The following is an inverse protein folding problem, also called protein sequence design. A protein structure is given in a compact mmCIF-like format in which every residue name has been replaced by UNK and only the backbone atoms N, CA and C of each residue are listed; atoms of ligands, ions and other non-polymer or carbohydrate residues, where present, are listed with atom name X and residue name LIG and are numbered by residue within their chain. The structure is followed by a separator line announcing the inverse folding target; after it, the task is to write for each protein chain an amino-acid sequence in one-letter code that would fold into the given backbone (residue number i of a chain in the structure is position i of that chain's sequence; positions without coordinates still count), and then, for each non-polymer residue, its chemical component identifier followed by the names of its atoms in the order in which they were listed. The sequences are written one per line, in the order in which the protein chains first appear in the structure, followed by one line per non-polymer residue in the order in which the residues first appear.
data_IF_789135543851
#
_entry.id   IF_789135543851
#
_cell.length_a   1.000
_cell.length_b   1.000
_cell.length_c   1.000
_cell.angle_alpha   90.00
_cell.angle_beta   90.00
_cell.angle_gamma   90.00
#
_symmetry.space_group_name_H-M   'P 1'
#
loop_
_entity.id
_entity.type
_entity.pdbx_description
1 polymer ?
#
# COMPACT_ATOMS: atom_id res chain seq x y z
N UNK A 1 -4.05 8.94 -37.82
CA UNK A 1 -3.55 9.09 -36.46
C UNK A 1 -4.03 9.17 -35.43
N UNK A 2 -4.35 7.82 -34.91
CA UNK A 2 -5.30 7.34 -33.49
C UNK A 2 -4.59 6.78 -32.01
N UNK A 3 -3.12 5.79 -33.28
CA UNK A 3 -2.36 5.24 -31.92
C UNK A 3 -1.32 5.70 -31.43
N UNK A 4 -1.26 7.20 -31.85
CA UNK A 4 -0.37 8.35 -30.57
C UNK A 4 -1.03 8.80 -29.75
N UNK A 5 -2.43 8.85 -29.41
CA UNK A 5 -2.85 8.96 -28.08
C UNK A 5 -2.76 8.19 -27.38
N UNK A 6 -2.70 6.54 -27.28
CA UNK A 6 -2.99 5.50 -26.72
C UNK A 6 -1.63 5.21 -26.25
N UNK A 7 -0.41 5.81 -26.50
CA UNK A 7 0.84 5.20 -26.61
C UNK A 7 1.60 6.33 -25.35
N UNK A 8 0.54 7.48 -25.17
CA UNK A 8 0.99 8.48 -24.14
C UNK A 8 0.42 8.40 -23.11
N UNK A 9 -0.52 7.50 -22.84
CA UNK A 9 -1.21 7.25 -21.67
C UNK A 9 -0.48 6.01 -20.78
N UNK A 10 0.07 5.03 -21.29
CA UNK A 10 0.83 4.13 -20.77
C UNK A 10 2.43 4.16 -20.23
N UNK A 11 3.42 5.52 -20.48
CA UNK A 11 4.12 6.23 -20.16
C UNK A 11 4.09 6.25 -18.73
N UNK A 12 3.15 6.57 -18.70
CA UNK A 12 3.01 7.38 -17.23
C UNK A 12 2.51 6.42 -15.79
N UNK A 13 2.31 5.41 -16.44
CA UNK A 13 1.87 4.01 -15.61
C UNK A 13 3.21 3.32 -15.40
N UNK A 14 4.17 3.54 -15.77
CA UNK A 14 5.43 2.95 -15.75
C UNK A 14 6.50 3.20 -15.12
N UNK A 15 6.46 4.61 -14.41
CA UNK A 15 7.15 4.74 -13.21
C UNK A 15 7.21 4.19 -12.03
N UNK A 16 7.49 3.62 -11.64
CA UNK A 16 8.44 2.25 -10.45
C UNK A 16 7.52 1.83 -9.35
N UNK A 17 6.61 1.01 -9.39
CA UNK A 17 6.56 0.04 -8.30
C UNK A 17 7.43 -1.01 -7.79
N UNK A 18 8.93 -0.28 -7.62
CA UNK A 18 9.51 -1.83 -6.87
C UNK A 18 8.59 -2.17 -5.50
N UNK A 19 7.80 -2.70 -5.28
CA UNK A 19 7.05 -3.30 -4.10
C UNK A 19 8.47 -3.43 -3.42
N UNK A 20 9.30 -3.36 -2.71
CA UNK A 20 9.68 -3.43 -1.48
C UNK A 20 9.03 -4.47 -0.30
N UNK A 21 8.46 -5.90 -0.61
CA UNK A 21 8.11 -6.74 1.01
C UNK A 21 8.89 -6.76 1.85
N UNK A 22 8.96 -6.23 2.27
CA UNK A 22 9.84 -6.11 3.58
C UNK A 22 8.57 -6.87 5.00
N UNK A 23 8.98 -8.05 5.33
CA UNK A 23 8.54 -8.38 6.66
C UNK A 23 9.15 -7.07 8.42
N UNK A 24 8.00 -6.55 8.62
CA UNK A 24 8.41 -5.72 9.63
C UNK A 24 6.82 -5.64 10.86
N UNK A 25 7.26 -4.66 11.50
CA UNK A 25 6.61 -4.96 12.77
C UNK A 25 6.05 -3.16 12.84
N UNK A 26 4.05 -3.30 13.20
CA UNK A 26 3.77 -2.39 14.17
C UNK A 26 4.11 -1.61 15.36
N UNK A 27 4.21 -0.37 15.85
CA UNK A 27 5.19 0.65 16.83
C UNK A 27 4.19 1.20 17.15
N UNK A 28 4.27 1.47 18.28
CA UNK A 28 3.41 2.58 18.69
C UNK A 28 4.08 3.65 19.63
N UNK A 29 3.78 5.03 19.45
CA UNK A 29 4.44 5.86 19.99
C UNK A 29 3.54 6.49 21.40
N UNK A 30 3.51 6.29 22.16
CA UNK A 30 2.46 6.52 23.61
C UNK A 30 2.59 8.32 23.23
N UNK A 31 3.58 8.81 23.20
CA UNK A 31 3.44 10.36 23.68
C UNK A 31 2.48 11.32 22.86
N UNK A 32 2.37 10.53 21.31
CA UNK A 32 1.71 11.18 20.19
C UNK A 32 0.63 10.45 19.99
N UNK A 33 0.52 9.39 20.13
CA UNK A 33 -1.07 8.76 20.08
C UNK A 33 -0.90 7.93 18.49
N UNK A 34 0.41 7.75 17.64
CA UNK A 34 0.92 7.26 16.68
C UNK A 34 0.96 6.21 16.47
N UNK A 35 0.84 5.09 15.36
CA UNK A 35 1.57 4.33 14.64
C UNK A 35 2.59 4.81 13.29
N UNK A 36 3.53 3.39 13.71
CA UNK A 36 3.96 3.41 12.69
C UNK A 36 4.40 2.14 12.15
N UNK A 37 5.62 1.74 11.07
CA UNK A 37 5.87 0.33 10.66
C UNK A 37 7.44 0.11 10.40
N UNK A 38 7.61 -0.54 10.99
CA UNK A 38 9.18 -0.64 11.53
C UNK A 38 9.80 -1.86 10.66
N UNK A 39 10.81 -1.80 9.47
CA UNK A 39 10.90 -3.27 8.46
C UNK A 39 12.44 -3.30 9.50
N UNK A 40 12.11 -5.16 8.74
CA UNK A 40 13.53 -6.05 9.59
C UNK A 40 14.88 -5.37 9.42
N UNK A 41 15.25 -4.67 8.27
CA UNK A 41 16.51 -3.94 8.08
C UNK A 41 16.64 -2.46 8.87
N UNK A 42 16.05 -2.18 10.04
CA UNK A 42 16.26 -1.00 10.18
C UNK A 42 15.71 0.07 10.15
N UNK A 43 14.82 0.48 9.17
CA UNK A 43 14.22 1.34 8.35
C UNK A 43 12.87 1.18 8.92
N UNK A 44 12.06 2.14 8.57
CA UNK A 44 10.58 2.02 8.51
C UNK A 44 10.09 2.92 7.48
N UNK A 45 8.62 2.21 7.17
CA UNK A 45 7.57 3.17 6.62
C UNK A 45 7.57 4.68 6.42
N UNK A 46 7.75 5.22 5.36
CA UNK A 46 7.48 6.79 5.36
C UNK A 46 7.30 7.43 4.10
N UNK A 47 6.11 8.18 3.82
CA UNK A 47 5.92 8.85 2.75
C UNK A 47 5.84 7.78 1.49
N UNK A 48 4.41 7.16 2.20
CA UNK A 48 4.70 6.18 1.07
C UNK A 48 3.37 4.88 1.14
N UNK A 49 2.50 4.26 0.31
CA UNK A 49 1.53 3.41 1.01
C UNK A 49 2.44 1.97 0.87
N UNK A 50 1.86 1.24 1.95
CA UNK A 50 2.44 -0.30 2.05
C UNK A 50 1.11 -0.84 2.21
N UNK A 51 1.21 -2.33 1.06
CA UNK A 51 0.52 -3.14 2.08
C UNK A 51 1.26 -4.17 2.54
N UNK A 52 0.30 -4.49 4.28
CA UNK A 52 0.57 -4.97 5.46
C UNK A 52 -0.19 -6.59 5.33
N UNK A 53 0.58 -7.25 5.51
CA UNK A 53 -0.09 -8.20 5.98
C UNK A 53 0.33 -8.61 7.13
N UNK A 54 -0.44 -7.97 8.03
CA UNK A 54 -0.08 -8.31 9.67
C UNK A 54 -0.78 -9.12 10.24
N UNK A 55 -1.57 -10.36 9.77
CA UNK A 55 -2.06 -11.61 10.68
C UNK A 55 -1.51 -12.66 10.04
N UNK A 56 -1.03 -12.44 8.92
CA UNK A 56 0.06 -13.58 8.02
C UNK A 56 -0.79 -14.45 7.31
N UNK A 57 -2.13 -14.04 7.09
CA UNK A 57 -3.02 -14.63 6.40
C UNK A 57 -3.13 -14.79 4.59
N UNK A 58 -1.87 -14.04 4.52
CA UNK A 58 -1.53 -14.12 2.81
C UNK A 58 -2.40 -12.82 2.29
N UNK A 59 -3.24 -11.89 2.64
CA UNK A 59 -4.25 -11.35 2.17
C UNK A 59 -3.67 -9.84 3.16
N UNK A 60 -2.85 -8.70 2.45
CA UNK A 60 -2.41 -7.75 2.80
C UNK A 60 -3.80 -6.20 2.57
N UNK A 61 -3.48 -5.60 3.73
CA UNK A 61 -4.01 -4.22 3.49
C UNK A 61 -3.38 -3.25 3.14
N UNK A 62 -3.98 -2.05 2.79
CA UNK A 62 -3.04 -0.72 2.14
C UNK A 62 -2.96 0.16 3.27
N UNK A 63 -2.25 0.56 3.58
CA UNK A 63 -2.24 1.77 4.44
C UNK A 63 -1.48 2.49 4.33
N UNK A 64 -1.29 3.86 4.32
CA UNK A 64 -0.53 5.09 3.99
C UNK A 64 -0.02 5.99 5.08
N UNK A 65 1.18 6.59 5.05
CA UNK A 65 2.35 6.59 6.38
C UNK A 65 2.55 8.28 5.78
N UNK A 66 3.01 9.13 6.75
CA UNK A 66 3.13 10.47 6.55
C UNK A 66 4.68 10.53 5.89
N UNK A 67 4.92 11.83 5.98
CA UNK A 67 6.70 12.00 5.88
C UNK A 67 7.70 11.96 6.91
N UNK A 68 6.88 12.15 7.70
CA UNK A 68 7.72 11.36 9.42
C UNK A 68 7.74 9.76 9.47
N UNK A 69 6.53 8.99 8.86
CA UNK A 69 6.84 7.82 8.79
C UNK A 69 5.34 7.33 9.84
N UNK A 70 4.25 8.65 10.36
CA UNK A 70 3.26 7.66 11.21
C UNK A 70 2.49 7.89 9.86
N UNK A 71 1.41 6.45 10.42
CA UNK A 71 0.25 6.27 9.80
C UNK A 71 -0.83 7.57 10.04
N UNK A 72 -1.75 7.21 8.54
CA UNK A 72 -2.31 8.14 8.96
C UNK A 72 -3.98 7.72 9.29
N UNK A 73 -4.49 8.08 9.45
CA UNK A 73 -6.02 7.36 10.11
C UNK A 73 -7.10 8.60 10.28
N UNK A 74 -8.51 8.01 10.08
CA UNK A 74 -10.21 8.64 9.99
C UNK A 74 -9.52 9.62 8.94
N UNK A 75 -9.44 9.75 7.88
CA UNK A 75 -9.68 11.24 7.32
C UNK A 75 -8.91 10.26 5.62
N UNK A 76 -9.20 11.85 4.74
CA UNK A 76 -8.61 11.90 3.32
C UNK A 76 -6.93 11.62 3.59
N UNK A 77 -6.49 11.09 2.66
CA UNK A 77 -4.80 11.59 3.00
C UNK A 77 -4.54 12.82 1.94
N UNK A 78 -3.77 12.98 1.53
CA UNK A 78 -3.15 14.15 1.02
C UNK A 78 -3.53 13.88 -0.93
N UNK A 79 -3.19 12.73 -1.12
CA UNK A 79 -3.18 11.84 -2.13
C UNK A 79 -4.97 11.66 -2.75
N UNK A 80 -5.71 12.46 -1.94
CA UNK A 80 -7.15 12.23 -2.15
C UNK A 80 -7.94 10.80 -1.94
N UNK A 81 -7.32 10.13 -1.11
CA UNK A 81 -7.77 8.58 -0.72
C UNK A 81 -8.23 8.91 0.83
N UNK A 82 -9.15 8.05 1.02
CA UNK A 82 -9.70 7.71 2.00
C UNK A 82 -9.06 6.67 3.28
N UNK A 83 -8.58 6.66 4.06
CA UNK A 83 -8.42 6.13 5.34
C UNK A 83 -9.67 5.88 6.45
N UNK A 84 -9.75 4.44 7.09
CA UNK A 84 -10.48 4.28 8.09
C UNK A 84 -9.94 4.75 9.54
N UNK A 85 -10.50 4.43 10.19
CA UNK A 85 -10.07 4.95 11.90
C UNK A 85 -9.22 4.17 12.53
N UNK A 86 -8.76 2.65 11.59
CA UNK A 86 -7.70 1.86 11.73
C UNK A 86 -6.39 2.35 10.60
N UNK A 87 -6.53 3.22 10.02
CA UNK A 87 -5.23 3.84 9.11
C UNK A 87 -5.34 2.84 7.64
N UNK A 88 -6.34 1.86 7.24
CA UNK A 88 -6.76 1.49 6.30
C UNK A 88 -7.47 1.85 4.91
N UNK A 89 -6.71 1.66 4.00
CA UNK A 89 -7.62 2.52 2.73
C UNK A 89 -8.47 2.10 2.44
N UNK A 90 -9.79 3.02 2.00
CA UNK A 90 -11.00 2.13 2.01
C UNK A 90 -11.86 3.08 0.22
N UNK A 91 -12.79 2.16 0.02
CA UNK A 91 -13.39 2.24 -1.06
C UNK A 91 -14.02 2.19 -1.01
N UNK A 92 -15.49 3.26 -1.24
CA UNK A 92 -16.86 3.55 -0.13
C UNK A 92 -17.16 2.58 0.54
N UNK A 93 -16.09 2.79 1.69
CA UNK A 93 -16.21 2.28 3.33
C UNK A 93 -15.50 0.85 2.78
N UNK A 94 -15.04 0.53 2.20
CA UNK A 94 -14.40 -1.20 1.87
C UNK A 94 -13.41 -1.09 1.84
N UNK A 95 -12.71 -2.13 2.92
CA UNK A 95 -11.36 -2.00 2.86
C UNK A 95 -10.13 -2.71 1.73
N UNK A 96 -9.42 -2.06 1.20
CA UNK A 96 -9.03 -2.26 0.04
C UNK A 96 -7.79 -3.59 0.48
N UNK A 97 -7.95 -4.92 -0.44
CA UNK A 97 -6.89 -6.10 -0.26
C UNK A 97 -5.94 -6.20 -1.13
N UNK A 98 -4.88 -6.74 -1.17
CA UNK A 98 -4.12 -7.73 -1.81
C UNK A 98 -4.01 -9.11 -1.50
N UNK A 99 -3.93 -10.43 -2.29
CA UNK A 99 -3.33 -11.31 -2.03
C UNK A 99 -1.42 -11.06 -2.33
N UNK A 100 -0.95 -11.71 -1.50
CA UNK A 100 0.55 -11.52 -1.35
C UNK A 100 0.99 -12.84 -2.28
N UNK A 101 0.87 -13.53 -2.65
CA UNK A 101 1.14 -14.98 -2.90
C UNK A 101 0.54 -15.88 -3.97
N UNK A 102 0.50 -15.10 -4.85
CA UNK A 102 -0.47 -15.38 -6.26
C UNK A 102 -0.14 -14.38 -7.19
N UNK A 103 0.89 -13.85 -8.05
CA UNK A 103 1.42 -13.19 -9.12
C UNK A 103 1.90 -13.98 -10.49
N UNK A 104 2.21 -15.45 -10.07
CA UNK A 104 3.51 -16.14 -11.01
C UNK A 104 2.66 -17.55 -11.61
N UNK A 105 1.37 -17.84 -11.55
CA UNK A 105 0.98 -18.81 -12.27
C UNK A 105 -0.18 -18.28 -12.83
N UNK A 106 -0.71 -17.30 -13.42
CA UNK A 106 -1.82 -17.43 -14.62
C UNK A 106 -1.47 -17.52 -15.97
N UNK A 107 -0.64 -18.76 -16.28
CA UNK A 107 -0.67 -18.92 -17.91
C UNK A 107 -2.00 -20.04 -17.91
N UNK A 108 -3.00 -19.55 -18.16
CA UNK A 108 -4.29 -20.24 -18.85
C UNK A 108 -3.53 -21.34 -19.81
N UNK A 109 -3.39 -22.32 -20.04
CA UNK A 109 -3.17 -23.18 -21.45
C UNK A 109 -4.22 -24.07 -21.63
N UNK A 110 -5.04 -24.05 -21.36
CA UNK A 110 -6.31 -24.05 -22.22
C UNK A 110 -7.78 -23.28 -22.36
N UNK A 111 -7.44 -22.74 -23.45
CA UNK A 111 -8.95 -21.93 -24.28
C UNK A 111 -8.41 -21.76 -25.80
#
# INVERSE_FOLDING_TARGET
MKGIKIAIMSVIFSVIFIANAYAGMWRYEVNTDRWWYSYDDGTWAANEWVWIDDNYDGIAECYCFNREGYLLMGGWTPDAYYVNDYGAWTVGGIVQTKAMWHDYYDYDWYN
#
